data_IF_522083814978
#
_entry.id   IF_522083814978
#
_cell.length_a   1.000
_cell.length_b   1.000
_cell.length_c   1.000
_cell.angle_alpha   90.00
_cell.angle_beta   90.00
_cell.angle_gamma   90.00
#
_symmetry.space_group_name_H-M   'P 1'
#
loop_
_entity.id
_entity.type
_entity.pdbx_description
1 polymer ?
#
# COMPACT_ATOMS: atom_id res chain seq x y z
N UNK A 1 8.15 -3.41 15.56
CA UNK A 1 7.35 -3.35 14.80
C UNK A 1 6.61 -2.13 14.35
N UNK A 2 5.39 -1.81 14.72
CA UNK A 2 4.48 -0.80 15.07
C UNK A 2 5.63 0.72 14.61
N UNK A 3 6.96 0.88 15.78
CA UNK A 3 7.45 1.72 15.48
C UNK A 3 8.11 2.19 14.27
N UNK A 4 8.88 1.11 13.58
CA UNK A 4 9.92 1.15 12.17
C UNK A 4 8.96 1.33 11.40
N UNK A 5 7.32 0.79 11.39
CA UNK A 5 6.64 1.27 10.14
C UNK A 5 6.43 2.95 10.42
N UNK A 6 6.05 3.67 11.33
CA UNK A 6 6.24 4.34 11.95
C UNK A 6 7.10 5.49 11.19
N UNK A 7 8.40 5.23 11.62
CA UNK A 7 9.12 6.00 11.03
C UNK A 7 9.35 5.69 9.22
N UNK A 8 8.78 4.95 8.71
CA UNK A 8 8.83 4.61 7.39
C UNK A 8 7.44 5.57 6.82
N UNK A 9 5.92 5.83 7.48
CA UNK A 9 4.99 6.45 7.34
C UNK A 9 5.55 8.02 7.16
N UNK A 10 6.19 8.53 8.72
CA UNK A 10 6.74 9.70 8.27
C UNK A 10 7.86 10.03 7.17
N UNK A 11 8.25 9.42 6.83
CA UNK A 11 9.44 9.61 6.16
C UNK A 11 8.46 9.93 4.69
N UNK A 12 7.64 8.73 4.40
CA UNK A 12 6.61 8.64 3.22
C UNK A 12 5.73 9.97 3.32
N UNK A 13 4.97 11.04 3.99
CA UNK A 13 4.27 11.53 4.21
C UNK A 13 5.31 13.48 4.55
N UNK A 14 6.72 13.26 5.04
CA UNK A 14 7.39 13.91 4.52
C UNK A 14 8.04 14.35 3.38
N UNK A 15 8.11 13.57 2.35
CA UNK A 15 8.39 13.12 1.03
C UNK A 15 7.74 13.84 0.18
N UNK A 16 6.15 14.04 0.58
CA UNK A 16 5.23 14.71 0.00
C UNK A 16 4.15 13.43 -0.92
N UNK A 17 4.09 11.89 -0.34
CA UNK A 17 3.19 10.87 -0.89
C UNK A 17 1.88 11.17 -0.55
N UNK A 18 0.85 11.10 -0.67
CA UNK A 18 -0.43 10.76 -0.92
C UNK A 18 -0.72 9.67 -0.21
N UNK A 19 -0.92 9.26 1.27
CA UNK A 19 -0.98 8.25 1.74
C UNK A 19 -2.09 7.82 3.03
N UNK A 20 -2.97 9.19 2.78
CA UNK A 20 -3.99 8.99 4.11
C UNK A 20 -3.73 9.95 4.75
N UNK A 21 -2.53 10.67 5.01
CA UNK A 21 -2.24 11.91 6.00
C UNK A 21 -1.86 12.62 6.01
N UNK A 22 -2.36 14.30 6.32
CA UNK A 22 -2.05 15.31 6.11
C UNK A 22 -0.41 15.40 6.72
N UNK A 23 0.19 16.38 6.58
CA UNK A 23 1.79 17.08 7.63
C UNK A 23 1.47 18.19 8.22
N UNK A 24 2.39 18.22 8.89
CA UNK A 24 3.41 17.51 9.66
C UNK A 24 2.74 16.50 10.32
N UNK A 25 3.30 14.88 9.75
CA UNK A 25 2.58 13.75 11.18
C UNK A 25 3.61 13.51 11.65
N UNK A 26 2.89 13.55 13.29
CA UNK A 26 3.37 13.29 14.57
C UNK A 26 4.01 11.86 14.67
N UNK A 27 5.28 11.27 15.20
CA UNK A 27 5.94 10.07 15.38
C UNK A 27 5.07 9.21 15.81
N UNK A 28 4.37 9.72 17.01
CA UNK A 28 3.41 9.00 18.28
C UNK A 28 2.42 8.82 17.59
N UNK A 29 1.56 9.79 16.64
CA UNK A 29 0.54 9.15 16.16
C UNK A 29 0.44 8.39 14.69
N UNK A 30 1.94 8.16 14.30
CA UNK A 30 1.83 7.09 13.28
C UNK A 30 2.23 5.83 14.00
N UNK A 31 2.72 5.72 15.13
CA UNK A 31 2.72 4.54 15.76
C UNK A 31 1.31 3.68 16.50
N UNK A 32 0.43 5.02 17.32
CA UNK A 32 -0.88 4.92 17.45
C UNK A 32 -1.80 4.10 15.68
N UNK A 33 -1.51 4.68 14.81
CA UNK A 33 -1.82 3.93 13.52
C UNK A 33 -1.71 2.97 13.25
N UNK A 34 -0.86 2.41 13.54
CA UNK A 34 -0.23 0.87 13.08
C UNK A 34 -0.22 -0.28 14.13
N UNK A 35 -0.72 0.91 15.22
CA UNK A 35 -0.84 -0.42 16.80
C UNK A 35 -2.56 -0.49 16.87
N UNK A 36 -3.34 0.04 15.73
CA UNK A 36 -4.93 0.04 16.07
C UNK A 36 -4.87 -0.92 14.73
N UNK A 37 -3.79 -1.17 13.81
CA UNK A 37 -4.07 -2.17 12.67
C UNK A 37 -3.44 -3.60 13.30
N UNK A 38 -3.01 -3.75 14.60
CA UNK A 38 -2.67 -4.64 14.73
C UNK A 38 -3.49 -6.29 15.23
N UNK A 39 -5.02 -5.32 15.78
CA UNK A 39 -6.17 -6.59 15.74
C UNK A 39 -6.87 -7.25 14.43
N UNK A 40 -6.58 -6.32 13.20
CA UNK A 40 -7.30 -6.75 11.82
C UNK A 40 -6.11 -7.45 11.49
N UNK A 41 -4.71 -7.44 11.88
CA UNK A 41 -3.60 -8.21 11.38
C UNK A 41 -3.34 -9.79 12.39
N UNK A 42 -4.11 -9.89 13.65
CA UNK A 42 -4.04 -10.76 14.19
C UNK A 42 -5.54 -11.28 14.12
N UNK A 43 -6.62 -11.24 13.25
CA UNK A 43 -7.92 -11.48 13.01
C UNK A 43 -7.46 -11.81 11.23
N UNK A 44 -6.79 -12.21 10.60
CA UNK A 44 -6.01 -12.20 9.37
C UNK A 44 -6.72 -10.90 8.59
N UNK A 45 -7.58 -10.09 8.78
CA UNK A 45 -7.78 -8.93 7.79
C UNK A 45 -6.99 -7.94 7.67
N UNK A 46 -6.16 -7.86 7.83
CA UNK A 46 -4.99 -7.24 7.03
C UNK A 46 -3.66 -8.17 7.13
N UNK A 47 -2.64 -8.35 5.36
CA UNK A 47 -1.74 -8.66 6.09
C UNK A 47 -0.77 -7.52 5.51
N UNK A 48 0.69 -7.66 6.15
CA UNK A 48 1.41 -6.44 6.22
C UNK A 48 2.88 -7.41 5.94
N UNK A 49 4.05 -7.26 4.68
CA UNK A 49 5.09 -7.51 4.32
C UNK A 49 5.75 -5.75 4.68
N UNK A 50 7.02 -6.35 5.02
CA UNK A 50 8.15 -5.53 5.16
C UNK A 50 9.58 -5.05 4.88
N UNK A 51 9.78 -4.97 4.31
CA UNK A 51 11.48 -4.76 3.78
C UNK A 51 12.03 -4.76 4.75
N UNK A 52 12.88 -5.08 5.49
CA UNK A 52 14.37 -4.55 5.89
C UNK A 52 15.44 -4.41 5.28
N UNK A 53 16.55 -3.28 5.31
CA UNK A 53 18.40 -3.53 5.75
C UNK A 53 18.92 -4.66 7.19
N UNK A 54 20.05 -4.60 6.99
CA UNK A 54 20.92 -5.42 7.51
C UNK A 54 21.04 -4.74 9.12
N UNK A 55 20.75 -3.65 9.21
CA UNK A 55 20.44 -2.67 10.60
C UNK A 55 18.79 -2.79 11.26
N UNK A 56 17.77 -3.54 10.54
CA UNK A 56 16.52 -3.63 10.83
C UNK A 56 15.70 -2.41 10.72
N UNK A 57 16.19 -1.41 9.91
CA UNK A 57 15.45 -0.39 9.49
C UNK A 57 14.63 -0.56 8.34
N UNK A 58 13.26 -0.81 8.65
CA UNK A 58 12.00 -0.70 7.72
C UNK A 58 12.15 0.03 6.18
N UNK A 59 12.87 -0.10 4.94
CA UNK A 59 12.84 0.18 4.20
C UNK A 59 11.19 0.13 2.61
N UNK A 60 10.61 -0.70 2.96
CA UNK A 60 9.71 -0.36 2.41
C UNK A 60 8.14 -1.70 2.89
N UNK A 61 6.96 -0.93 2.65
CA UNK A 61 5.82 -1.91 3.29
C UNK A 61 5.16 -2.05 1.84
N UNK A 62 4.25 -3.28 2.21
CA UNK A 62 2.67 -3.37 1.26
C UNK A 62 1.51 -4.16 1.96
N UNK A 63 0.31 -3.70 2.00
CA UNK A 63 -0.64 -4.33 2.91
C UNK A 63 -1.78 -5.01 1.85
N UNK A 64 -2.29 -5.70 1.96
CA UNK A 64 -3.58 -6.54 1.66
C UNK A 64 -4.57 -6.53 2.68
N UNK A 65 -5.55 -5.34 2.72
CA UNK A 65 -6.74 -5.58 2.95
C UNK A 65 -8.01 -6.37 2.66
N UNK A 66 -8.60 -7.55 3.34
CA UNK A 66 -9.73 -8.45 3.05
C UNK A 66 -11.13 -7.56 3.23
N UNK A 67 -12.20 -7.50 2.52
CA UNK A 67 -13.06 -7.20 2.81
C UNK A 67 -13.94 -8.16 3.63
N UNK A 68 -14.87 -6.94 4.76
CA UNK A 68 -15.47 -7.94 5.19
C UNK A 68 -17.11 -8.37 5.27
N UNK A 69 -17.16 -8.73 3.37
CA UNK A 69 -18.41 -8.67 2.99
C UNK A 69 -18.14 -10.05 2.46
N UNK A 70 -19.75 -10.99 2.47
CA UNK A 70 -18.89 -12.25 2.21
C UNK A 70 -19.47 -12.25 0.46
N UNK A 71 -19.50 -11.81 0.09
CA UNK A 71 -19.57 -11.58 -1.50
C UNK A 71 -18.89 -11.20 -2.26
N UNK A 72 -17.68 -10.57 -1.25
CA UNK A 72 -16.86 -9.91 -1.87
C UNK A 72 -14.96 -10.43 -1.43
N UNK A 73 -15.36 -12.05 -0.82
CA UNK A 73 -13.83 -12.56 -0.37
C UNK A 73 -13.10 -13.26 -1.80
N UNK A 74 -13.16 -12.77 -2.28
CA UNK A 74 -12.43 -13.22 -3.60
C UNK A 74 -11.54 -12.00 -3.91
N UNK A 75 -11.70 -11.16 -3.42
CA UNK A 75 -11.01 -10.13 -3.93
C UNK A 75 -10.03 -9.24 -2.48
N UNK A 76 -9.26 -8.35 -3.20
CA UNK A 76 -8.32 -7.84 -1.76
C UNK A 76 -8.46 -6.23 -2.42
N UNK A 77 -7.79 -5.43 -0.95
CA UNK A 77 -7.32 -4.33 -1.37
C UNK A 77 -5.68 -3.98 -1.32
N UNK A 78 -5.10 -3.58 -2.25
CA UNK A 78 -3.59 -3.78 -2.00
C UNK A 78 -3.24 -1.75 -1.62
N UNK A 79 -3.00 -1.73 0.10
CA UNK A 79 -2.80 -0.34 0.30
C UNK A 79 -1.42 -0.26 0.91
N UNK A 80 -1.11 1.30 1.03
CA UNK A 80 0.11 1.13 1.99
C UNK A 80 1.24 0.66 1.49
N UNK A 81 1.44 0.59 0.13
CA UNK A 81 2.48 0.60 -1.05
C UNK A 81 3.73 1.84 -0.47
N UNK A 82 4.63 1.37 0.38
CA UNK A 82 5.78 2.74 0.59
C UNK A 82 6.68 2.34 0.60
N UNK A 83 7.77 2.99 -0.04
CA UNK A 83 9.28 2.98 0.18
C UNK A 83 9.70 4.12 0.50
N UNK A 84 10.94 3.78 1.65
CA UNK A 84 12.15 4.98 1.88
C UNK A 84 12.48 5.56 0.82
N UNK A 85 12.40 6.91 1.21
CA UNK A 85 13.18 7.81 0.63
C UNK A 85 14.84 7.51 -0.52
N UNK A 86 15.37 6.93 0.66
CA UNK A 86 16.79 6.26 0.65
C UNK A 86 16.73 5.30 -0.32
N UNK A 87 15.75 4.12 -0.36
CA UNK A 87 15.64 2.79 -0.83
C UNK A 87 14.57 3.33 -2.31
N UNK A 88 14.76 4.09 -3.24
CA UNK A 88 13.47 4.36 -4.01
C UNK A 88 14.61 3.84 -5.48
N UNK A 89 14.10 3.90 -6.51
CA UNK A 89 14.90 3.91 -7.80
C UNK A 89 15.54 2.57 -8.05
N UNK A 90 15.55 1.39 -6.57
CA UNK A 90 16.00 0.19 -7.10
C UNK A 90 15.25 -1.11 -7.11
N UNK A 91 13.87 -0.90 -7.76
CA UNK A 91 13.50 -2.20 -7.87
C UNK A 91 12.43 -2.35 -6.09
N UNK A 92 12.40 -1.75 -4.91
CA UNK A 92 11.76 -2.43 -4.06
C UNK A 92 10.43 -2.67 -4.35
N UNK A 93 9.61 -1.18 -5.12
CA UNK A 93 8.37 -1.03 -4.69
C UNK A 93 7.52 -2.19 -5.59
N UNK A 94 8.38 -3.03 -6.89
CA UNK A 94 7.83 -3.88 -8.23
C UNK A 94 8.04 -5.16 -6.61
N UNK A 95 9.09 -5.27 -6.33
CA UNK A 95 9.31 -6.42 -5.48
C UNK A 95 8.50 -6.50 -4.74
N UNK A 96 7.74 -5.99 -3.36
CA UNK A 96 6.68 -5.43 -2.62
C UNK A 96 5.40 -6.01 -3.28
N UNK A 97 5.00 -5.12 -4.66
CA UNK A 97 4.37 -5.54 -5.18
C UNK A 97 4.11 -7.14 -6.07
N UNK A 98 5.00 -7.41 -6.18
CA UNK A 98 4.89 -9.14 -6.40
C UNK A 98 4.72 -9.73 -5.66
N UNK A 99 5.45 -10.17 -4.47
CA UNK A 99 5.12 -10.88 -2.99
C UNK A 99 3.81 -10.70 -2.55
N UNK A 100 3.42 -9.12 -2.53
CA UNK A 100 1.70 -9.29 -2.12
C UNK A 100 0.59 -10.06 -3.72
N UNK A 101 0.88 -9.96 -4.73
CA UNK A 101 0.42 -10.27 -5.39
C UNK A 101 0.67 -12.06 -5.59
N UNK A 102 1.60 -12.44 -5.32
CA UNK A 102 1.61 -13.90 -5.19
C UNK A 102 1.22 -14.56 -3.84
N UNK A 103 1.11 -13.86 -2.52
CA UNK A 103 0.40 -14.28 -1.74
C UNK A 103 -0.88 -14.21 -1.94
N UNK A 104 -1.48 -12.82 -2.49
CA UNK A 104 -2.62 -13.08 -2.82
C UNK A 104 -2.97 -14.29 -3.94
N UNK A 105 -2.40 -14.73 -4.68
CA UNK A 105 -3.13 -15.81 -5.34
C UNK A 105 -3.23 -16.84 -5.18
N UNK A 106 -2.34 -17.44 -4.20
CA UNK A 106 -2.00 -18.54 -3.02
C UNK A 106 -3.20 -18.59 -2.02
N UNK A 107 -3.56 -17.70 -1.70
CA UNK A 107 -4.28 -17.29 -1.13
C UNK A 107 -5.95 -17.68 -1.42
N UNK A 108 -5.85 -17.91 -2.96
CA UNK A 108 -7.25 -17.60 -3.65
C UNK A 108 -8.02 -16.40 -4.10
N UNK A 109 -7.35 -15.44 -3.96
CA UNK A 109 -7.77 -14.25 -4.12
C UNK A 109 -7.91 -13.83 -5.37
N UNK A 110 -8.86 -13.75 -6.52
CA UNK A 110 -8.76 -13.31 -8.13
C UNK A 110 -8.62 -12.25 -8.36
N UNK A 111 -8.90 -10.99 -7.88
CA UNK A 111 -8.84 -9.96 -7.67
C UNK A 111 -8.33 -8.65 -7.09
N UNK A 112 -7.65 -7.87 -7.10
CA UNK A 112 -7.26 -7.26 -6.16
C UNK A 112 -7.22 -5.84 -7.40
N UNK A 113 -7.82 -4.85 -6.29
CA UNK A 113 -7.99 -3.50 -6.52
C UNK A 113 -6.74 -2.30 -5.83
N UNK A 114 -7.23 -1.49 -5.99
CA UNK A 114 -6.21 0.21 -5.25
C UNK A 114 -6.46 1.67 -6.14
N UNK A 115 -6.50 2.20 -5.32
CA UNK A 115 -6.53 3.83 -5.48
C UNK A 115 -4.87 4.23 -5.37
N UNK A 116 -4.30 5.30 -6.11
CA UNK A 116 -3.42 6.23 -6.29
C UNK A 116 -3.73 7.41 -6.68
N UNK A 117 -2.68 8.58 -5.98
CA UNK A 117 -2.84 9.78 -6.75
C UNK A 117 -2.68 10.01 -8.27
N UNK A 118 -3.65 10.37 -9.07
CA UNK A 118 -3.08 10.67 -10.58
C UNK A 118 -1.80 11.17 -10.49
N UNK A 119 -0.94 10.64 -11.31
CA UNK A 119 0.23 11.24 -11.54
C UNK A 119 1.39 11.52 -10.97
N UNK A 120 1.25 10.13 -10.04
CA UNK A 120 2.22 10.32 -9.10
C UNK A 120 3.01 9.42 -9.14
N UNK A 121 4.29 8.84 -8.94
CA UNK A 121 5.26 7.96 -9.50
C UNK A 121 4.79 6.61 -9.05
N UNK A 122 3.69 6.39 -8.17
CA UNK A 122 3.13 4.76 -8.04
C UNK A 122 2.42 4.53 -8.95
N UNK A 123 2.25 5.12 -9.95
CA UNK A 123 0.97 5.07 -11.55
C UNK A 123 2.00 3.69 -12.36
N UNK A 124 3.31 4.42 -12.56
CA UNK A 124 3.82 4.08 -13.49
C UNK A 124 4.32 2.53 -12.89
N UNK A 125 4.43 2.56 -11.89
CA UNK A 125 4.52 1.18 -11.35
C UNK A 125 3.46 0.12 -11.58
N UNK A 126 2.18 0.62 -11.15
CA UNK A 126 1.58 -0.28 -11.64
C UNK A 126 1.04 -0.56 -12.79
N UNK A 127 1.11 0.60 -14.15
CA UNK A 127 0.57 0.66 -15.37
C UNK A 127 1.93 -0.87 -15.48
N UNK A 128 2.93 -0.64 -15.31
CA UNK A 128 4.16 -1.65 -16.02
C UNK A 128 4.43 -3.05 -14.79
N UNK A 129 4.09 -3.03 -13.96
CA UNK A 129 3.22 -4.08 -13.75
C UNK A 129 1.90 -5.07 -13.58
N UNK A 130 1.49 -4.76 -15.07
CA UNK A 130 0.34 -4.90 -15.74
C UNK A 130 -1.17 -4.74 -15.10
N UNK A 131 -0.67 -3.79 -13.90
CA UNK A 131 -2.36 -3.51 -13.80
C UNK A 131 -3.34 -2.53 -14.53
N UNK A 132 -4.76 -2.75 -14.65
CA UNK A 132 -5.89 -1.51 -15.92
C UNK A 132 -6.70 -1.16 -14.68
N UNK A 133 -5.86 0.68 -15.41
CA UNK A 133 -6.50 1.58 -15.20
C UNK A 133 -8.31 1.62 -15.48
N UNK A 134 -9.12 1.85 -14.14
CA UNK A 134 -10.68 2.06 -14.08
C UNK A 134 -11.07 3.44 -14.60
N UNK A 135 -10.18 4.41 -14.46
CA UNK A 135 -10.36 5.74 -14.02
C UNK A 135 -10.38 6.88 -12.97
N UNK A 136 -10.10 8.00 -13.22
CA UNK A 136 -9.94 8.85 -11.89
C UNK A 136 -10.90 9.48 -11.56
N UNK A 137 -10.94 9.68 -10.47
CA UNK A 137 -11.99 10.62 -9.20
C UNK A 137 -11.37 12.32 -9.13
N UNK A 138 -11.74 13.19 -9.49
CA UNK A 138 -11.13 14.66 -9.11
C UNK A 138 -11.69 14.74 -7.46
N UNK A 139 -10.42 15.56 -7.04
CA UNK A 139 -10.50 16.07 -5.37
C UNK A 139 -11.08 15.21 -4.50
N UNK A 140 -10.81 14.05 -4.95
CA UNK A 140 -10.30 12.72 -3.94
C UNK A 140 -10.11 12.73 -2.47
N UNK A 141 -8.69 13.39 -2.27
CA UNK A 141 -7.79 13.27 -1.13
C UNK A 141 -7.11 14.53 -1.24
N UNK A 142 -6.90 14.86 0.07
CA UNK A 142 -5.70 16.23 0.03
C UNK A 142 -4.62 15.47 0.22
N UNK A 143 -3.58 16.29 -0.61
CA UNK A 143 -2.17 15.99 -0.95
C UNK A 143 -1.53 15.98 0.89
N UNK A 144 -0.40 15.59 1.30
CA UNK A 144 0.05 16.15 2.90
C UNK A 144 0.18 17.76 3.17
N UNK A 145 0.40 18.74 1.69
CA UNK A 145 0.28 19.80 1.92
C UNK A 145 -1.58 20.46 2.46
N UNK A 146 -2.31 19.52 2.25
CA UNK A 146 -4.00 19.74 2.05
C UNK A 146 -4.53 20.25 0.92
N UNK A 147 -3.65 19.77 -0.43
CA UNK A 147 -4.21 20.42 -2.01
C UNK A 147 -4.95 19.20 -1.92
N UNK A 148 -6.06 19.54 -2.54
CA UNK A 148 -6.72 18.41 -3.38
C UNK A 148 -6.41 18.04 -4.59
N UNK A 149 -6.65 16.52 -4.61
CA UNK A 149 -5.74 15.98 -5.99
C UNK A 149 -6.64 14.79 -6.23
N UNK A 150 -6.68 14.13 -7.69
CA UNK A 150 -7.85 13.39 -7.90
C UNK A 150 -6.90 12.06 -7.77
N UNK A 151 -7.55 10.94 -7.51
CA UNK A 151 -7.09 9.61 -7.48
C UNK A 151 -7.42 8.61 -8.99
N UNK A 152 -6.92 7.86 -9.12
CA UNK A 152 -6.93 6.61 -10.05
C UNK A 152 -6.93 5.64 -9.45
N UNK A 153 -8.36 5.21 -10.11
CA UNK A 153 -8.48 3.26 -9.90
C UNK A 153 -7.61 2.41 -10.89
N UNK A 154 -7.39 1.68 -10.02
CA UNK A 154 -6.64 0.37 -10.89
C UNK A 154 -7.01 -0.98 -10.12
N UNK A 155 -7.29 -2.13 -10.92
CA UNK A 155 -7.36 -3.30 -10.88
C UNK A 155 -6.18 -4.48 -11.46
N UNK A 156 -6.10 -5.79 -10.65
CA UNK A 156 -5.12 -6.64 -11.90
C UNK A 156 -6.02 -8.06 -11.60
N UNK A 157 -6.75 -8.84 -12.44
CA UNK A 157 -7.03 -10.13 -11.93
C UNK A 157 -5.72 -11.37 -11.66
N UNK A 158 -5.69 -12.00 -11.02
CA UNK A 158 -4.84 -13.15 -10.81
C UNK A 158 -5.13 -13.88 -11.29
N UNK A 159 -4.48 -15.20 -11.94
CA UNK A 159 -4.58 -16.17 -12.13
C UNK A 159 -4.51 -17.26 -11.13
N UNK A 160 -5.60 -18.09 -11.12
CA UNK A 160 -5.63 -19.09 -10.11
C UNK A 160 -4.65 -19.79 -10.17
N UNK A 161 -4.09 -19.84 -9.01
CA UNK A 161 -2.87 -21.28 -9.08
C UNK A 161 -3.44 -22.54 -9.42
N UNK A 162 -3.24 -22.86 -10.16
CA UNK A 162 -3.95 -24.50 -10.54
C UNK A 162 -2.58 -25.45 -9.62
N UNK A 163 -3.84 -25.76 -8.41
CA UNK A 163 -2.60 -26.69 -7.58
C UNK A 163 -2.52 -28.01 -8.62
#
# INVERSE_FOLDING_TARGET
MAGALADLLTDTVDGGASVGFLAPLDRAAAVAWWTERCAAVAAGRLTVWTAYEELGRVLGTVSLALPDKPNSAHRAELVKLMVHRSARGKGLGRRLLAVAEEAAAADGISLLHLDTETGGPAEHLYRTSGWTEVGAIPDYAADPGGVLRPTTIYYKRLAATRL
#
